data_IF_618036493315
#
_entry.id   IF_618036493315
#
_cell.length_a   1.000
_cell.length_b   1.000
_cell.length_c   1.000
_cell.angle_alpha   90.00
_cell.angle_beta   90.00
_cell.angle_gamma   90.00
#
_symmetry.space_group_name_H-M   'P 1'
#
loop_
_entity.id
_entity.type
_entity.pdbx_description
1 polymer ?
#
# COMPACT_ATOMS: atom_id res chain seq x y z
N UNK A 1 2.93 13.44 -6.02
CA UNK A 1 2.50 13.90 -5.20
C UNK A 1 3.35 14.54 -3.86
N UNK A 2 2.68 15.15 -3.20
CA UNK A 2 3.64 15.20 -1.43
C UNK A 2 2.93 14.29 -0.40
N UNK A 3 3.44 14.38 1.06
CA UNK A 3 2.92 13.52 1.66
C UNK A 3 1.42 14.18 1.86
N UNK A 4 1.22 15.42 2.05
CA UNK A 4 -0.12 16.19 2.81
C UNK A 4 -1.35 15.90 1.45
N UNK A 5 -0.46 15.79 0.06
CA UNK A 5 -1.32 15.02 -0.95
C UNK A 5 -1.95 13.82 -0.86
N UNK A 6 -0.89 12.94 -0.95
CA UNK A 6 -1.02 11.29 -0.60
C UNK A 6 -2.65 11.63 0.37
N UNK A 7 -1.96 12.25 2.00
CA UNK A 7 -2.72 11.81 2.99
C UNK A 7 -4.35 12.33 2.77
N UNK A 8 -4.29 13.05 1.94
CA UNK A 8 -5.49 13.85 1.55
C UNK A 8 -6.52 13.21 0.73
N UNK A 9 -5.65 12.45 -0.32
CA UNK A 9 -6.11 11.96 -1.27
C UNK A 9 -6.89 10.23 -0.44
N UNK A 10 -6.39 9.94 0.00
CA UNK A 10 -6.62 8.44 0.79
C UNK A 10 -7.62 8.90 2.13
N UNK A 11 -7.27 9.84 2.81
CA UNK A 11 -8.88 10.52 3.36
C UNK A 11 -10.15 10.62 3.06
N UNK A 12 -10.38 11.64 2.03
CA UNK A 12 -10.93 11.58 0.64
C UNK A 12 -11.57 10.09 0.14
N UNK A 13 -10.81 9.48 -0.01
CA UNK A 13 -11.36 7.96 -0.63
C UNK A 13 -12.09 7.18 0.27
N UNK A 14 -11.08 7.14 1.89
CA UNK A 14 -11.45 6.05 2.66
C UNK A 14 -11.63 6.12 4.33
N UNK A 15 -12.17 7.96 3.94
CA UNK A 15 -12.22 8.35 5.76
C UNK A 15 -10.69 8.74 6.20
N UNK A 16 -10.90 9.33 7.10
CA UNK A 16 -9.52 9.60 8.48
C UNK A 16 -9.21 8.01 8.84
N UNK A 17 -9.93 7.03 9.06
CA UNK A 17 -9.36 6.28 9.49
C UNK A 17 -8.18 5.38 8.66
N UNK A 18 -6.84 5.15 8.63
CA UNK A 18 -5.83 4.52 7.99
C UNK A 18 -6.20 3.06 7.34
N UNK A 19 -6.92 2.57 8.84
CA UNK A 19 -7.37 0.92 8.99
C UNK A 19 -8.27 0.80 7.61
N UNK A 20 -8.62 1.50 7.39
CA UNK A 20 -9.67 1.19 5.84
C UNK A 20 -8.88 1.55 4.80
N UNK A 21 -8.01 2.36 4.47
CA UNK A 21 -7.74 2.53 3.61
C UNK A 21 -7.18 1.26 2.47
N UNK A 22 -7.58 0.93 1.21
CA UNK A 22 -7.24 0.16 0.33
C UNK A 22 -6.31 0.25 -0.55
N UNK A 23 -5.66 -0.16 -1.14
CA UNK A 23 -4.71 -0.38 -2.49
C UNK A 23 -4.56 -1.34 -2.99
N UNK A 24 -4.12 -1.05 -4.25
CA UNK A 24 -3.94 -1.61 -5.23
C UNK A 24 -2.37 -2.35 -5.90
N UNK A 25 -2.27 -3.72 -5.46
CA UNK A 25 -0.77 -4.09 -6.07
C UNK A 25 -0.78 -4.32 -7.74
N UNK A 26 0.37 -3.07 -7.83
CA UNK A 26 0.51 -2.91 -9.21
C UNK A 26 1.01 -4.05 -10.11
N UNK A 27 1.55 -4.96 -9.50
CA UNK A 27 2.05 -6.59 -10.19
C UNK A 27 0.87 -7.47 -10.61
N UNK A 28 -0.09 -7.87 -9.78
CA UNK A 28 -0.99 -8.82 -9.78
C UNK A 28 -2.53 -8.06 -9.69
N UNK A 29 -2.86 -6.48 -9.32
CA UNK A 29 -4.17 -6.42 -9.23
C UNK A 29 -4.60 -6.39 -7.79
N UNK A 30 -4.23 -6.99 -7.27
CA UNK A 30 -5.00 -7.70 -5.71
C UNK A 30 -5.29 -6.11 -5.05
N UNK A 31 -6.71 -5.93 -4.30
CA UNK A 31 -7.14 -4.65 -3.95
C UNK A 31 -6.52 -5.32 -2.51
N UNK A 32 -6.15 -4.77 -1.10
CA UNK A 32 -5.36 -5.09 0.06
C UNK A 32 -5.59 -4.09 0.83
N UNK A 33 -6.49 -4.32 1.66
CA UNK A 33 -6.42 -3.24 2.99
C UNK A 33 -5.39 -3.09 4.19
N UNK A 34 -5.59 -1.73 5.22
CA UNK A 34 -4.55 -1.77 6.06
C UNK A 34 -5.19 -2.74 7.01
N UNK A 35 -6.31 -3.03 7.20
CA UNK A 35 -6.89 -3.98 8.36
C UNK A 35 -6.30 -5.25 7.93
N UNK A 36 -6.48 -5.52 6.80
CA UNK A 36 -5.78 -7.16 6.76
C UNK A 36 -4.15 -7.13 6.92
N UNK A 37 -3.63 -6.36 6.75
CA UNK A 37 -2.18 -6.23 7.04
C UNK A 37 -2.21 -6.20 8.12
N UNK A 38 -2.86 -5.67 9.33
CA UNK A 38 -2.75 -5.71 11.08
C UNK A 38 -3.34 -7.06 11.76
N UNK A 39 -3.94 -7.95 10.87
CA UNK A 39 -4.04 -9.32 11.34
C UNK A 39 -2.85 -10.38 11.50
N UNK A 40 -1.88 -9.68 10.52
CA UNK A 40 -0.39 -10.55 10.39
C UNK A 40 0.53 -10.02 10.94
N UNK A 41 0.43 -8.69 12.18
CA UNK A 41 0.89 -7.98 12.78
C UNK A 41 2.15 -8.93 13.55
N UNK A 42 2.04 -10.05 14.37
CA UNK A 42 2.43 -11.21 14.67
C UNK A 42 3.63 -11.91 13.95
N UNK A 43 3.62 -11.16 12.79
CA UNK A 43 4.89 -11.81 11.91
C UNK A 43 5.50 -10.81 11.10
N UNK A 44 5.82 -10.24 11.97
CA UNK A 44 6.60 -8.28 11.70
C UNK A 44 6.47 -7.48 10.53
N UNK A 45 4.79 -7.51 10.43
CA UNK A 45 4.25 -6.90 9.29
C UNK A 45 3.90 -5.56 9.82
N UNK A 46 4.53 -4.58 9.42
CA UNK A 46 3.66 -2.80 9.69
C UNK A 46 2.62 -2.17 8.82
N UNK A 47 1.81 -1.42 9.45
CA UNK A 47 1.00 -0.78 8.88
C UNK A 47 0.93 0.04 7.21
N UNK A 48 2.49 0.31 7.20
CA UNK A 48 2.98 0.45 6.05
C UNK A 48 3.56 0.10 4.96
N UNK A 49 3.43 -1.30 5.43
CA UNK A 49 3.79 -2.54 4.26
C UNK A 49 2.72 -2.54 3.28
N UNK A 50 0.94 -2.46 3.39
CA UNK A 50 0.15 -2.20 3.19
C UNK A 50 0.28 -1.43 1.45
N UNK A 51 1.08 -0.50 1.56
CA UNK A 51 0.98 0.52 0.36
C UNK A 51 2.40 -0.04 -0.29
N UNK A 52 3.25 -0.27 0.17
CA UNK A 52 4.55 -1.31 -0.42
C UNK A 52 4.92 -2.58 -0.61
N UNK A 53 4.01 -3.67 -0.13
CA UNK A 53 3.97 -4.93 -0.38
C UNK A 53 2.70 -5.57 -0.89
N UNK A 54 2.82 -6.66 -1.34
CA UNK A 54 1.73 -7.66 -1.69
C UNK A 54 1.21 -8.21 -0.75
N UNK A 55 0.31 -8.37 -0.47
CA UNK A 55 -0.74 -9.26 1.07
C UNK A 55 -0.27 -10.34 0.95
N UNK A 56 -0.40 -11.06 -0.42
CA UNK A 56 0.26 -12.52 -0.92
C UNK A 56 1.48 -12.86 -0.38
N UNK A 57 2.50 -11.49 -0.08
CA UNK A 57 3.82 -12.38 0.57
C UNK A 57 3.67 -12.80 2.05
N UNK A 58 2.67 -12.34 2.68
CA UNK A 58 2.13 -13.02 4.26
C UNK A 58 1.27 -13.82 4.17
N UNK A 59 1.02 -14.08 3.07
CA UNK A 59 -0.40 -15.19 3.26
C UNK A 59 0.10 -16.80 2.84
N UNK A 60 0.56 -17.41 3.40
CA UNK A 60 1.07 -19.06 3.60
C UNK A 60 0.13 -19.50 2.41
N UNK A 61 -1.04 -19.18 2.40
CA UNK A 61 -2.42 -19.62 1.82
C UNK A 61 -2.19 -19.44 0.41
N UNK A 62 -1.89 -17.92 -0.06
CA UNK A 62 -1.86 -17.41 -1.36
C UNK A 62 -0.36 -16.68 -1.66
N UNK A 63 0.59 -17.50 -1.79
CA UNK A 63 1.54 -16.79 -2.30
C UNK A 63 2.16 -16.70 -3.50
N UNK A 64 1.03 -16.29 -4.32
CA UNK A 64 1.04 -16.09 -5.87
C UNK A 64 1.94 -15.14 -6.21
N UNK A 65 1.93 -13.86 -5.42
CA UNK A 65 2.77 -12.51 -5.53
C UNK A 65 3.65 -12.52 -4.64
N UNK A 66 4.77 -11.79 -4.21
CA UNK A 66 5.70 -11.36 -3.59
C UNK A 66 5.99 -9.73 -3.44
N UNK A 67 5.57 -9.02 -4.64
CA UNK A 67 5.73 -7.89 -5.03
C UNK A 67 6.28 -7.03 -3.65
N UNK A 68 7.33 -6.16 -4.08
CA UNK A 68 7.50 -4.93 -2.68
C UNK A 68 8.11 -3.99 -4.04
N UNK A 69 8.11 -2.92 -3.30
CA UNK A 69 8.47 -1.15 -3.96
C UNK A 69 9.99 -1.30 -3.87
N UNK A 70 10.60 -2.12 -2.70
CA UNK A 70 12.04 -2.49 -2.49
C UNK A 70 12.82 -2.78 -3.55
N UNK A 71 12.19 -3.41 -4.17
CA UNK A 71 12.62 -4.31 -5.33
C UNK A 71 13.65 -3.40 -6.78
N UNK A 72 14.23 -4.06 -6.95
CA UNK A 72 15.10 -2.97 -8.25
C UNK A 72 14.17 -3.27 -9.51
N UNK A 73 13.47 -1.91 -10.06
CA UNK A 73 13.05 -1.49 -11.34
C UNK A 73 11.29 -1.76 -10.79
N UNK A 74 10.85 -1.21 -9.40
CA UNK A 74 9.73 -1.04 -8.84
C UNK A 74 9.11 -0.18 -10.08
N UNK A 75 7.69 -0.92 -10.04
CA UNK A 75 6.01 -0.54 -11.03
C UNK A 75 5.40 0.13 -10.79
N UNK A 76 5.46 0.17 -8.93
CA UNK A 76 4.63 1.29 -8.45
C UNK A 76 4.21 2.55 -8.92
N UNK A 77 3.14 2.71 -9.20
CA UNK A 77 2.62 3.91 -10.28
C UNK A 77 2.83 5.40 -9.24
N UNK A 78 2.89 5.24 -7.89
CA UNK A 78 2.75 7.01 -7.16
C UNK A 78 3.53 6.57 -6.56
N UNK A 79 4.48 8.10 -6.86
CA UNK A 79 5.73 8.89 -5.88
C UNK A 79 5.26 9.64 -5.21
N UNK A 80 5.23 9.20 -3.69
CA UNK A 80 5.37 10.76 -2.64
C UNK A 80 6.71 11.12 -2.31
N UNK A 81 6.77 12.29 -2.32
CA UNK A 81 7.90 13.09 -1.93
C UNK A 81 7.63 13.67 -0.68
N UNK A 82 8.66 13.12 -0.04
CA UNK A 82 8.95 12.87 1.82
C UNK A 82 9.87 14.07 2.15
N UNK A 83 9.61 15.29 2.87
CA UNK A 83 10.54 16.34 3.60
C UNK A 83 11.32 16.84 2.09
N UNK A 84 10.64 17.47 0.89
CA UNK A 84 11.09 17.93 0.28
C UNK A 84 12.18 16.87 -1.21
N UNK A 85 13.11 16.14 -0.45
CA UNK A 85 14.02 15.50 -1.07
C UNK A 85 13.79 14.04 -1.52
N UNK A 86 13.17 13.50 -0.59
CA UNK A 86 13.22 11.90 -0.36
C UNK A 86 11.94 11.48 -1.18
N UNK A 87 11.99 10.17 -2.63
CA UNK A 87 10.80 10.09 -3.12
C UNK A 87 10.58 8.99 -2.80
N UNK A 88 9.30 7.81 -2.44
CA UNK A 88 9.26 7.20 -2.37
C UNK A 88 7.90 6.59 -3.28
N UNK A 89 8.42 5.48 -3.48
CA UNK A 89 7.39 4.90 -4.87
C UNK A 89 6.02 3.49 -3.96
N UNK A 90 5.33 3.82 -4.18
CA UNK A 90 4.07 3.16 -3.58
C UNK A 90 2.43 2.76 -3.80
N UNK A 91 2.05 1.98 -3.72
CA UNK A 91 0.72 1.73 -4.71
C UNK A 91 0.13 2.64 -4.87
N UNK A 92 -1.02 2.67 -5.76
CA UNK A 92 -2.12 3.68 -5.86
C UNK A 92 -3.52 3.36 -4.74
N UNK A 93 -4.01 3.97 -5.06
CA UNK A 93 -5.34 3.84 -3.90
C UNK A 93 -6.36 3.25 -5.09
N UNK A 94 -7.15 2.06 -3.85
CA UNK A 94 -7.91 1.52 -4.48
C UNK A 94 -9.06 1.97 -4.87
N UNK A 95 -9.89 1.84 -5.96
CA UNK A 95 -11.30 2.97 -5.93
C UNK A 95 -11.99 2.58 -4.88
N UNK A 96 -12.91 3.69 -4.63
CA UNK A 96 -13.57 3.34 -3.16
C UNK A 96 -15.12 2.85 -4.10
N UNK A 97 -15.34 2.11 -3.83
CA UNK A 97 -16.62 1.38 -4.33
C UNK A 97 -17.41 2.05 -3.49
N UNK A 98 -18.28 2.70 -5.05
CA UNK A 98 -19.54 3.98 -4.16
C UNK A 98 -20.90 3.17 -3.68
#
# INVERSE_FOLDING_TARGET
>A
MTLIEWMQKGTRLFGQDRKKWKFTCPKCGRIQSTKEFLAHKGEGVKPDDTYLKCASRFDAMDARCIYATEEIGSISPVIVKVNGSRRIRVFDFAHAEN
#
